data_IF_233935517063
#
_entry.id   IF_233935517063
#
_cell.length_a   1.000
_cell.length_b   1.000
_cell.length_c   1.000
_cell.angle_alpha   90.00
_cell.angle_beta   90.00
_cell.angle_gamma   90.00
#
_symmetry.space_group_name_H-M   'P 1'
#
loop_
_entity.id
_entity.type
_entity.pdbx_description
1 polymer ?
#
# COMPACT_ATOMS: atom_id res chain seq x y z
N UNK A 1 18.63 -9.34 -44.38
CA UNK A 1 17.37 -8.86 -43.89
C UNK A 1 15.99 -9.65 -43.68
N UNK A 2 15.77 -10.38 -44.03
CA UNK A 2 15.09 -11.96 -43.60
C UNK A 2 15.33 -12.12 -42.00
N UNK A 3 16.57 -12.00 -41.85
CA UNK A 3 16.39 -12.27 -40.03
C UNK A 3 16.06 -11.24 -39.17
N UNK A 4 15.70 -10.33 -39.47
CA UNK A 4 14.82 -9.22 -38.88
C UNK A 4 13.31 -9.20 -38.95
N UNK A 5 12.87 -9.81 -40.00
CA UNK A 5 11.44 -9.89 -40.11
C UNK A 5 11.11 -11.52 -39.32
N UNK A 6 12.05 -12.29 -39.30
CA UNK A 6 11.34 -13.30 -38.66
C UNK A 6 11.44 -13.19 -36.72
N UNK A 7 12.31 -12.80 -36.93
CA UNK A 7 12.11 -12.25 -35.04
C UNK A 7 11.26 -11.34 -34.93
N UNK A 8 10.60 -10.38 -35.79
CA UNK A 8 9.42 -9.53 -35.53
C UNK A 8 8.14 -10.65 -35.07
N UNK A 9 7.96 -11.26 -36.49
CA UNK A 9 7.08 -12.54 -36.43
C UNK A 9 7.10 -13.12 -35.00
N UNK A 10 8.07 -13.60 -34.82
CA UNK A 10 8.08 -14.74 -33.48
C UNK A 10 7.31 -13.64 -31.83
N UNK A 11 8.56 -12.41 -31.89
CA UNK A 11 7.82 -11.60 -31.04
C UNK A 11 6.28 -11.20 -31.11
N UNK A 12 5.57 -10.97 -32.12
CA UNK A 12 4.10 -11.15 -32.40
C UNK A 12 3.35 -11.75 -31.90
N UNK A 13 4.19 -13.70 -32.39
CA UNK A 13 3.54 -14.71 -31.89
C UNK A 13 3.58 -14.60 -30.40
N UNK A 14 4.69 -14.48 -29.62
CA UNK A 14 4.51 -14.85 -27.93
C UNK A 14 3.59 -13.51 -27.25
N UNK A 15 3.71 -12.21 -28.13
CA UNK A 15 2.48 -11.81 -27.55
C UNK A 15 0.95 -11.87 -27.56
N UNK A 16 1.25 -13.06 -28.55
CA UNK A 16 -0.34 -13.10 -28.66
C UNK A 16 -0.69 -14.15 -28.12
N UNK A 17 0.43 -15.28 -28.13
CA UNK A 17 0.12 -16.03 -26.80
C UNK A 17 -0.13 -15.90 -25.41
N UNK A 18 0.71 -14.82 -25.10
CA UNK A 18 0.90 -13.98 -23.53
C UNK A 18 -0.87 -13.44 -23.42
N UNK A 19 -1.00 -12.61 -24.46
CA UNK A 19 -2.17 -12.00 -23.94
C UNK A 19 -3.44 -12.23 -24.65
N UNK A 20 -3.85 -12.78 -25.73
CA UNK A 20 -5.28 -13.67 -26.01
C UNK A 20 -5.04 -15.16 -25.73
N UNK A 21 -4.48 -15.90 -25.42
CA UNK A 21 -4.57 -17.38 -25.24
C UNK A 21 -5.48 -17.33 -23.69
N UNK A 22 -5.81 -18.42 -23.38
CA UNK A 22 -6.93 -18.58 -22.13
C UNK A 22 -5.72 -18.44 -21.12
N UNK A 23 -5.11 -17.44 -21.00
CA UNK A 23 -4.62 -17.15 -19.74
C UNK A 23 -4.98 -16.06 -18.51
N UNK A 24 -5.60 -16.15 -17.69
CA UNK A 24 -6.09 -15.69 -16.50
C UNK A 24 -5.87 -14.31 -16.39
N UNK A 25 -6.59 -13.39 -16.55
CA UNK A 25 -6.09 -11.89 -16.65
C UNK A 25 -5.79 -11.53 -15.54
N UNK A 26 -6.19 -11.72 -14.30
CA UNK A 26 -5.73 -11.18 -12.94
C UNK A 26 -4.27 -12.19 -12.62
N UNK A 27 -3.88 -13.03 -13.18
CA UNK A 27 -2.49 -13.55 -13.06
C UNK A 27 -1.86 -12.05 -13.63
N UNK A 28 -1.79 -11.08 -14.17
CA UNK A 28 -1.21 -9.84 -14.42
C UNK A 28 -0.98 -8.94 -13.64
N UNK A 29 -2.23 -9.25 -12.51
CA UNK A 29 -2.08 -7.80 -11.85
C UNK A 29 -1.15 -8.56 -10.28
N UNK A 30 -0.56 -7.22 -9.99
CA UNK A 30 0.57 -7.30 -8.86
C UNK A 30 -0.88 -7.74 -7.36
N UNK A 31 -0.82 -8.32 -6.27
CA UNK A 31 -1.49 -8.34 -5.14
C UNK A 31 -1.16 -7.06 -4.55
N UNK A 32 -2.22 -6.13 -4.28
CA UNK A 32 -2.28 -5.28 -3.68
C UNK A 32 -2.06 -5.39 -2.03
N UNK A 33 -1.17 -5.50 -1.29
CA UNK A 33 -0.61 -5.91 0.23
C UNK A 33 -1.85 -4.38 1.15
N UNK A 34 -1.71 -3.32 0.39
CA UNK A 34 -2.99 -2.60 0.90
C UNK A 34 -3.90 -3.52 1.31
N UNK A 35 -4.97 -3.87 -0.01
CA UNK A 35 -6.27 -4.21 0.12
C UNK A 35 -6.00 -5.50 0.76
N UNK A 36 -5.14 -6.03 0.75
CA UNK A 36 -4.85 -7.64 1.35
C UNK A 36 -4.91 -7.53 2.80
N UNK A 37 -4.36 -6.59 3.96
CA UNK A 37 -4.34 -6.09 4.55
C UNK A 37 -5.64 -5.92 5.41
N UNK A 38 -6.59 -5.26 4.61
CA UNK A 38 -7.92 -4.81 4.72
C UNK A 38 -8.85 -5.88 5.11
N UNK A 39 -8.55 -6.97 4.19
CA UNK A 39 -9.37 -8.07 4.12
C UNK A 39 -8.81 -9.07 5.18
N UNK A 40 -7.59 -9.16 5.29
CA UNK A 40 -7.33 -9.66 6.67
C UNK A 40 -7.59 -9.43 7.86
N UNK A 41 -8.10 -7.69 7.93
CA UNK A 41 -9.20 -7.40 9.40
C UNK A 41 -10.18 -7.79 9.23
N UNK A 42 -10.61 -8.43 8.48
CA UNK A 42 -12.01 -8.73 8.65
C UNK A 42 -12.47 -9.56 9.31
N UNK A 43 -12.82 -9.58 10.80
CA UNK A 43 -13.35 -10.75 11.63
C UNK A 43 -14.00 -11.79 11.17
N UNK A 44 -14.09 -12.97 11.33
CA UNK A 44 -14.91 -14.35 11.08
C UNK A 44 -16.43 -14.05 12.06
N UNK A 45 -17.26 -15.09 12.45
CA UNK A 45 -17.77 -14.90 13.22
C UNK A 45 -17.82 -15.62 14.51
N UNK A 46 -18.24 -16.56 15.27
CA UNK A 46 -17.96 -16.28 16.55
C UNK A 46 -16.77 -16.91 16.69
N UNK A 47 -15.59 -17.07 15.91
CA UNK A 47 -14.48 -18.10 16.42
C UNK A 47 -13.15 -17.55 16.51
N UNK A 48 -13.07 -16.07 16.73
CA UNK A 48 -11.81 -15.44 17.07
C UNK A 48 -11.07 -15.38 15.77
N UNK A 49 -11.25 -15.55 14.67
CA UNK A 49 -10.77 -16.02 13.56
C UNK A 49 -10.87 -15.10 12.30
N UNK A 50 -9.96 -14.26 11.45
CA UNK A 50 -10.24 -13.54 10.43
C UNK A 50 -11.14 -14.66 9.05
N UNK A 51 -11.97 -13.94 8.83
CA UNK A 51 -13.06 -14.25 7.73
C UNK A 51 -12.46 -14.92 6.76
N UNK A 52 -10.76 -13.83 6.72
CA UNK A 52 -10.34 -14.51 4.96
C UNK A 52 -8.89 -14.73 5.78
N UNK A 53 -8.68 -15.67 6.18
CA UNK A 53 -7.32 -16.65 7.21
C UNK A 53 -6.39 -16.39 6.14
N UNK A 54 -6.50 -16.41 4.71
CA UNK A 54 -5.57 -16.55 4.09
C UNK A 54 -4.96 -15.12 3.47
N UNK A 55 -5.53 -13.88 3.60
CA UNK A 55 -4.93 -12.69 3.20
C UNK A 55 -4.40 -12.26 4.55
N UNK A 56 -4.37 -12.93 5.97
CA UNK A 56 -3.46 -13.28 6.98
C UNK A 56 -2.35 -13.51 6.74
N UNK A 57 -2.33 -15.29 6.32
CA UNK A 57 -0.89 -16.00 6.14
C UNK A 57 -0.25 -15.12 4.79
N UNK A 58 -1.16 -14.70 3.75
CA UNK A 58 -0.13 -13.88 2.75
C UNK A 58 0.26 -12.60 3.36
N UNK A 59 0.13 -11.48 4.07
CA UNK A 59 0.60 -10.72 5.08
C UNK A 59 1.79 -11.43 5.86
N UNK A 60 1.85 -12.39 5.84
CA UNK A 60 2.63 -12.86 7.29
C UNK A 60 3.81 -13.14 6.16
N UNK A 61 3.93 -13.75 5.12
CA UNK A 61 4.44 -14.81 4.44
C UNK A 61 5.70 -13.56 3.30
N UNK A 62 4.86 -12.27 2.91
CA UNK A 62 4.75 -11.51 1.63
C UNK A 62 5.93 -10.07 2.20
N UNK A 63 6.25 -9.91 3.63
CA UNK A 63 6.91 -8.91 3.90
C UNK A 63 8.27 -8.77 3.27
N UNK A 64 8.50 -7.85 2.91
CA UNK A 64 9.86 -8.15 1.78
C UNK A 64 11.31 -7.69 2.95
N UNK A 65 12.43 -7.89 2.28
CA UNK A 65 13.56 -7.95 3.31
C UNK A 65 13.98 -6.43 3.56
N UNK A 66 13.55 -5.47 3.37
CA UNK A 66 13.80 -4.41 3.95
C UNK A 66 12.76 -3.87 4.87
N UNK A 67 11.65 -4.83 5.35
CA UNK A 67 10.66 -4.57 6.51
C UNK A 67 9.52 -4.15 5.88
N UNK A 68 8.97 -3.30 4.33
CA UNK A 68 7.50 -2.84 3.84
C UNK A 68 7.18 -4.22 3.02
N UNK A 69 5.60 -3.78 3.10
CA UNK A 69 4.91 -4.13 1.97
C UNK A 69 4.56 -3.24 0.76
N UNK A 70 4.20 -3.88 -0.11
CA UNK A 70 3.87 -2.59 -1.37
C UNK A 70 5.01 -3.34 -2.38
N UNK A 71 4.39 -1.90 -3.45
CA UNK A 71 4.83 -2.31 -4.66
C UNK A 71 6.56 -1.62 -4.58
N UNK A 72 7.88 -1.99 -5.30
CA UNK A 72 8.65 -1.83 -5.58
C UNK A 72 8.73 -1.14 -6.88
N UNK A 73 9.81 -0.01 -6.88
CA UNK A 73 10.50 0.34 -8.34
C UNK A 73 11.13 -0.86 -9.20
N UNK A 74 11.20 -0.31 -10.43
CA UNK A 74 12.37 -1.12 -11.58
C UNK A 74 13.47 -1.79 -10.89
N UNK A 75 14.11 -0.93 -9.71
CA UNK A 75 15.35 -1.30 -9.23
C UNK A 75 15.28 -1.99 -7.94
N UNK A 76 14.02 -2.22 -7.30
CA UNK A 76 13.45 -2.80 -6.38
C UNK A 76 13.60 -2.26 -5.09
N UNK A 77 13.47 -0.60 -5.13
CA UNK A 77 13.23 0.71 -3.60
C UNK A 77 12.08 0.69 -3.51
N UNK A 78 11.10 0.78 -2.36
CA UNK A 78 10.22 1.42 -1.57
C UNK A 78 9.27 2.38 -2.83
N UNK A 79 8.49 2.52 -2.95
CA UNK A 79 7.76 4.10 -3.29
C UNK A 79 6.84 4.18 -2.40
N UNK A 80 6.52 4.99 -2.59
CA UNK A 80 5.57 6.16 -1.44
C UNK A 80 4.32 5.05 -0.88
N UNK A 81 4.06 4.76 -2.17
CA UNK A 81 2.53 3.35 -1.94
C UNK A 81 2.62 2.25 -0.55
N UNK A 82 4.55 2.01 -0.21
CA UNK A 82 4.79 0.93 0.44
C UNK A 82 4.21 1.69 2.14
N UNK A 83 4.40 3.02 2.25
CA UNK A 83 3.69 3.55 3.19
C UNK A 83 2.45 3.27 4.28
N UNK A 84 1.51 3.51 3.34
CA UNK A 84 0.14 2.93 3.68
C UNK A 84 0.24 1.51 3.48
N UNK A 85 0.69 0.76 2.61
CA UNK A 85 0.42 -0.85 2.57
C UNK A 85 0.87 -1.73 3.57
N UNK A 86 2.34 -0.87 4.28
CA UNK A 86 3.09 -1.48 5.37
C UNK A 86 2.37 -1.30 6.54
N UNK A 87 1.46 0.17 7.17
CA UNK A 87 0.72 -0.13 7.70
C UNK A 87 -0.16 -0.42 7.84
N UNK A 88 -0.88 -0.66 6.75
CA UNK A 88 -2.46 -1.57 7.13
C UNK A 88 -2.01 -2.96 7.43
N UNK A 89 -0.69 -3.53 6.86
CA UNK A 89 -0.52 -4.89 6.97
C UNK A 89 0.44 -5.13 8.82
N UNK A 90 0.74 -3.80 9.11
CA UNK A 90 1.23 -4.06 10.44
C UNK A 90 -0.35 -4.14 11.55
N UNK A 91 -1.37 -3.28 10.93
CA UNK A 91 -2.46 -3.65 11.50
C UNK A 91 -2.92 -4.95 11.45
N UNK A 92 -3.25 -5.50 10.77
CA UNK A 92 -3.60 -6.66 10.42
C UNK A 92 -3.08 -7.78 11.25
N UNK A 93 -1.69 -7.86 11.13
CA UNK A 93 -1.01 -8.31 12.58
C UNK A 93 -0.98 -7.94 13.63
N UNK A 94 -1.02 -7.15 14.57
CA UNK A 94 -2.02 -6.38 15.35
C UNK A 94 -3.16 -6.94 15.83
N UNK A 95 -3.77 -7.03 15.03
CA UNK A 95 -5.55 -6.88 15.16
C UNK A 95 -5.57 -8.60 15.60
N UNK A 96 -4.73 -9.62 14.85
CA UNK A 96 -4.47 -10.96 15.49
C UNK A 96 -3.23 -11.81 16.22
N UNK A 97 -2.44 -10.48 16.93
CA UNK A 97 -1.60 -10.85 17.76
C UNK A 97 -0.76 -12.12 17.06
N UNK A 98 -0.29 -11.53 15.72
CA UNK A 98 1.11 -12.73 15.10
C UNK A 98 2.35 -11.41 14.46
N UNK A 99 2.95 -12.33 14.06
CA UNK A 99 3.95 -11.59 13.43
C UNK A 99 4.95 -10.48 14.46
N UNK A 100 4.88 -10.87 15.85
CA UNK A 100 5.78 -9.97 16.05
C UNK A 100 6.89 -9.32 15.46
N UNK A 101 8.28 -10.19 14.94
CA UNK A 101 8.96 -10.02 14.72
C UNK A 101 9.02 -8.96 13.37
N UNK A 102 7.88 -9.25 12.39
CA UNK A 102 7.23 -8.67 10.95
C UNK A 102 6.65 -6.84 11.33
N UNK A 103 6.40 -7.15 12.91
CA UNK A 103 5.61 -6.18 13.52
C UNK A 103 7.04 -4.52 13.61
N UNK A 104 8.05 -5.30 14.26
CA UNK A 104 9.48 -4.56 14.31
C UNK A 104 10.18 -3.97 13.17
N UNK A 105 10.10 -5.26 12.43
CA UNK A 105 10.56 -4.62 10.99
C UNK A 105 9.90 -3.64 10.12
N UNK A 106 8.78 -3.68 10.00
CA UNK A 106 7.38 -2.30 9.50
C UNK A 106 7.26 -1.54 10.15
N UNK A 107 7.50 -1.34 11.97
CA UNK A 107 8.03 -0.08 12.37
C UNK A 107 9.27 0.28 12.17
N UNK A 108 10.00 0.11 11.97
CA UNK A 108 11.67 0.08 11.58
C UNK A 108 11.96 0.95 10.34
N UNK A 109 10.76 0.20 9.32
CA UNK A 109 10.87 0.86 7.95
C UNK A 109 10.16 2.26 7.58
N UNK A 110 9.06 1.93 8.66
CA UNK A 110 8.13 3.53 8.59
C UNK A 110 8.86 4.44 9.58
N UNK A 111 9.90 4.25 10.74
CA UNK A 111 10.22 5.35 10.57
C UNK A 111 11.80 5.90 9.95
N UNK A 112 12.34 4.88 9.50
CA UNK A 112 13.72 5.16 8.55
C UNK A 112 13.42 5.57 6.97
N UNK A 113 12.15 5.30 6.37
CA UNK A 113 11.76 5.89 5.08
C UNK A 113 10.73 6.66 4.92
N UNK A 114 9.92 7.30 5.97
CA UNK A 114 9.05 8.21 5.98
C UNK A 114 9.69 9.59 4.86
N UNK A 115 10.35 10.13 5.86
CA UNK A 115 10.78 11.45 5.45
C UNK A 115 11.74 11.30 4.03
N UNK A 116 12.19 10.29 3.65
CA UNK A 116 12.88 9.92 2.43
C UNK A 116 11.78 9.91 1.22
N UNK A 117 10.95 8.87 1.50
CA UNK A 117 9.69 8.90 0.35
C UNK A 117 8.77 9.99 0.13
N UNK A 118 8.48 10.93 0.96
CA UNK A 118 7.95 12.33 1.11
C UNK A 118 8.43 13.13 0.34
N UNK A 119 10.15 13.61 0.78
CA UNK A 119 10.87 14.36 0.09
C UNK A 119 10.88 13.91 -1.58
N UNK A 120 11.25 12.73 -1.49
CA UNK A 120 11.19 12.72 -3.19
C UNK A 120 9.84 12.76 -4.15
N UNK A 121 8.75 13.13 -3.61
CA UNK A 121 7.66 13.39 -4.30
C UNK A 121 7.64 15.10 -4.13
N UNK A 122 8.20 15.37 -3.76
CA UNK A 122 8.44 16.82 -3.58
C UNK A 122 7.22 17.73 -3.15
N UNK A 123 6.14 17.28 -2.20
CA UNK A 123 4.99 17.65 -1.91
C UNK A 123 4.05 17.56 -2.43
N UNK A 124 4.21 16.74 -3.77
CA UNK A 124 3.15 16.22 -5.03
C UNK A 124 3.00 14.53 -4.71
N UNK A 125 2.55 14.55 -3.54
CA UNK A 125 1.92 13.44 -3.53
C UNK A 125 0.48 12.75 -3.97
N UNK A 126 0.33 11.46 -4.84
CA UNK A 126 -0.63 11.75 -5.11
C UNK A 126 -1.97 11.52 -4.68
N UNK A 127 -3.25 12.12 -5.15
CA UNK A 127 -4.13 12.55 -4.06
C UNK A 127 -4.81 11.94 -3.12
N UNK A 128 -4.67 10.49 -3.90
CA UNK A 128 -5.08 9.01 -2.95
C UNK A 128 -4.84 9.01 -1.91
N UNK A 129 -3.49 9.14 -2.03
CA UNK A 129 -2.13 8.94 -0.74
C UNK A 129 -2.42 9.72 0.48
N UNK A 130 -2.22 11.09 0.04
CA UNK A 130 -2.88 12.40 0.51
C UNK A 130 -3.95 11.59 1.59
N UNK A 131 -5.10 11.46 1.15
CA UNK A 131 -6.17 10.88 1.98
C UNK A 131 -5.78 9.55 2.66
N UNK A 132 -4.94 8.72 2.06
CA UNK A 132 -5.35 7.39 2.74
C UNK A 132 -3.73 7.37 4.16
N UNK A 133 -2.85 7.98 4.13
CA UNK A 133 -1.64 8.30 4.94
C UNK A 133 -2.10 8.68 5.72
N UNK A 134 -2.63 10.04 6.16
CA UNK A 134 -2.95 10.05 7.21
C UNK A 134 -3.76 9.12 7.98
N UNK A 135 -5.05 9.15 7.50
CA UNK A 135 -6.04 7.82 7.63
C UNK A 135 -5.10 6.96 8.67
N UNK A 136 -3.97 6.22 7.43
CA UNK A 136 -3.71 5.04 8.28
C UNK A 136 -2.86 5.14 10.06
N UNK A 137 -2.11 6.51 9.51
CA UNK A 137 -1.62 7.11 10.92
C UNK A 137 -2.42 7.14 12.22
N UNK A 138 -3.70 8.29 11.97
CA UNK A 138 -4.85 7.79 12.99
C UNK A 138 -5.46 6.64 13.31
N UNK A 139 -5.41 5.84 12.35
CA UNK A 139 -5.70 4.43 12.67
C UNK A 139 -4.68 3.49 13.41
N UNK A 140 -3.71 3.54 13.12
CA UNK A 140 -2.66 3.17 14.33
C UNK A 140 -2.46 3.55 15.51
N UNK A 141 -2.38 4.92 15.74
CA UNK A 141 -2.73 5.64 16.88
C UNK A 141 -3.49 4.81 17.69
N UNK A 142 -5.11 4.90 17.36
CA UNK A 142 -6.17 4.24 17.73
C UNK A 142 -6.15 3.30 18.10
N UNK A 143 -5.41 2.23 17.56
CA UNK A 143 -5.45 1.07 17.91
C UNK A 143 -3.75 0.88 18.70
N UNK A 144 -2.74 1.45 19.35
CA UNK A 144 -2.24 1.85 20.54
C UNK A 144 -0.99 1.49 19.36
N UNK A 145 -0.40 1.89 18.17
CA UNK A 145 0.90 1.49 17.41
C UNK A 145 0.87 3.33 17.16
N UNK A 146 2.00 3.58 18.93
CA UNK A 146 2.60 4.52 18.39
C UNK A 146 3.43 4.85 17.79
N UNK A 147 3.56 5.61 16.83
CA UNK A 147 4.49 5.81 15.96
C UNK A 147 4.72 7.29 15.99
N UNK A 148 6.22 7.12 16.41
CA UNK A 148 6.74 8.52 16.53
C UNK A 148 7.95 9.05 15.66
N UNK A 149 7.10 10.35 15.50
CA UNK A 149 8.35 10.89 14.15
C UNK A 149 9.07 11.82 14.36
N UNK A 150 10.37 12.37 14.15
CA UNK A 150 10.83 13.43 14.36
C UNK A 150 10.29 14.57 14.27
N UNK A 151 10.66 15.82 14.88
CA UNK A 151 9.98 16.90 14.93
C UNK A 151 10.32 17.59 13.55
N UNK A 152 11.39 17.61 12.52
CA UNK A 152 11.03 17.95 11.23
C UNK A 152 10.63 17.04 10.45
N UNK A 153 9.38 15.63 10.83
CA UNK A 153 8.76 14.83 9.68
C UNK A 153 7.26 15.58 10.31
N UNK A 154 7.26 15.72 11.42
CA UNK A 154 5.97 16.07 12.02
C UNK A 154 5.64 17.77 11.10
N UNK A 155 6.36 18.52 10.82
CA UNK A 155 6.37 19.56 9.99
C UNK A 155 5.25 19.32 8.49
N UNK A 156 6.18 18.06 7.95
CA UNK A 156 6.12 17.44 6.39
C UNK A 156 4.86 16.58 6.90
N UNK A 157 4.22 16.10 7.92
CA UNK A 157 3.23 15.50 8.13
C UNK A 157 2.16 16.04 8.21
N UNK A 158 2.58 17.15 9.04
CA UNK A 158 0.70 18.70 9.35
C UNK A 158 0.73 18.99 8.13
N UNK A 159 1.52 19.41 6.86
CA UNK A 159 1.48 19.95 5.63
C UNK A 159 0.27 18.61 4.78
N UNK A 160 0.67 18.05 4.92
CA UNK A 160 -0.23 16.33 4.89
C UNK A 160 -1.44 16.72 5.34
N UNK A 161 -1.67 16.29 6.25
CA UNK A 161 -3.34 16.57 6.78
C UNK A 161 -3.52 17.73 6.55
N UNK A 162 -3.05 18.66 6.39
CA UNK A 162 -3.92 20.07 5.66
C UNK A 162 -3.75 19.68 4.73
N UNK A 163 -3.39 18.85 3.48
CA UNK A 163 -3.75 19.06 2.16
C UNK A 163 -5.26 17.45 1.94
N UNK A 164 -4.97 16.95 2.97
CA UNK A 164 -6.20 16.15 3.47
C UNK A 164 -7.49 16.71 3.76
N UNK A 165 -7.24 17.91 4.37
CA UNK A 165 -8.65 18.57 4.78
C UNK A 165 -9.14 19.23 3.82
N UNK A 166 -8.08 19.85 3.16
CA UNK A 166 -8.52 20.66 2.17
C UNK A 166 -9.44 19.83 0.96
N UNK A 167 -9.40 19.03 0.55
CA UNK A 167 -9.24 17.59 -0.58
C UNK A 167 -10.84 17.04 0.20
N UNK A 168 -11.09 17.06 1.21
CA UNK A 168 -12.16 16.14 2.14
C UNK A 168 -13.49 17.44 2.05
N UNK A 169 -12.84 18.93 2.57
CA UNK A 169 -14.08 20.26 2.70
C UNK A 169 -14.31 20.25 1.26
N UNK A 170 -13.57 20.23 0.35
CA UNK A 170 -14.02 20.31 -1.58
C UNK A 170 -14.97 19.70 -1.81
N UNK A 171 -14.87 17.84 -1.28
CA UNK A 171 -15.93 17.39 -1.77
C UNK A 171 -17.39 17.40 -1.21
N UNK A 172 -17.00 18.07 0.17
CA UNK A 172 -17.80 17.88 1.02
C UNK A 172 -18.93 19.25 0.25
N UNK A 173 -18.39 20.02 0.03
CA UNK A 173 -18.83 21.50 -1.25
C UNK A 173 -19.52 20.99 -1.83
N UNK A 174 -19.06 20.28 -2.52
CA UNK A 174 -19.77 19.75 -4.06
C UNK A 174 -20.96 19.32 -3.74
N UNK A 175 -20.85 18.12 -2.21
CA UNK A 175 -22.35 17.67 -2.05
C UNK A 175 -23.09 18.34 -1.51
N UNK A 176 -22.96 19.54 -1.12
CA UNK A 176 -23.79 20.42 -0.74
C UNK A 176 -24.61 21.71 -1.86
N UNK A 177 -23.70 21.72 -2.89
CA UNK A 177 -23.86 22.84 -3.84
C UNK A 177 -24.92 21.89 -4.83
N UNK A 178 -24.46 20.49 -5.01
CA UNK A 178 -25.10 19.44 -6.32
C UNK A 178 -26.44 18.64 -5.70
N UNK A 179 -26.54 18.59 -4.48
CA UNK A 179 -27.83 18.27 -3.83
C UNK A 179 -28.01 16.93 -4.32
N UNK A 180 -26.88 16.26 -3.78
CA UNK A 180 -27.57 14.46 -4.51
C UNK A 180 -27.48 13.96 -2.81
#
# INVERSE_FOLDING_TARGET
>A
MESSHSIIEALVRKIKDEMFSSVDLYSFVSPSAYDTAWLAMVPGGNDGRPMFGECLNWVVNNQREGGFWGESDGYGNPTIDCLPATLACMLALKTWGVGSGNLERGLAFIHDNTEKLLAENHGRCPRWFAIVFPAMIELAQKTGFEIVFSDELEEVLTNIFHHRQRILERYAFLHLEIGV
#
